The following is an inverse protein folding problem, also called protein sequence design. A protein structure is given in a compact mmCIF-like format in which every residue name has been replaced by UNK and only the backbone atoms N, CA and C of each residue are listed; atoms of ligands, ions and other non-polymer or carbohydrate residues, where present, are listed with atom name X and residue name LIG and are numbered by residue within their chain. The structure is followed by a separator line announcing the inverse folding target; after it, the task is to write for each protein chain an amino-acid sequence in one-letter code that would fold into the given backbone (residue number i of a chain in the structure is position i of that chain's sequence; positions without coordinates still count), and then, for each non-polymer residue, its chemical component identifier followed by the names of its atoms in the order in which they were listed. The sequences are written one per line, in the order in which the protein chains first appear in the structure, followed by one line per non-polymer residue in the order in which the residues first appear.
data_IF_134324544973
#
_entry.id   IF_134324544973
#
_cell.length_a   1.000
_cell.length_b   1.000
_cell.length_c   1.000
_cell.angle_alpha   90.00
_cell.angle_beta   90.00
_cell.angle_gamma   90.00
#
_symmetry.space_group_name_H-M   'P 1'
#
loop_
_entity.id
_entity.type
_entity.pdbx_description
1 polymer ?
#
# COMPACT_ATOMS: atom_id res chain seq x y z
N UNK A 1 -5.09 26.29 7.60
CA UNK A 1 -5.18 26.38 6.05
C UNK A 1 -5.98 25.02 5.44
N UNK A 2 -7.29 24.95 5.17
CA UNK A 2 -7.96 24.39 5.33
C UNK A 2 -7.87 23.47 3.56
N UNK A 3 -8.36 22.04 4.40
CA UNK A 3 -7.87 21.17 3.17
C UNK A 3 -9.55 21.20 2.25
N UNK A 4 -9.39 21.25 1.15
CA UNK A 4 -10.75 21.40 0.05
C UNK A 4 -11.45 20.05 0.88
N UNK A 5 -12.99 20.26 0.51
CA UNK A 5 -13.68 19.29 0.49
C UNK A 5 -13.72 18.49 -0.70
N UNK A 6 -13.50 17.11 -0.56
CA UNK A 6 -13.61 16.47 -2.02
C UNK A 6 -14.97 16.49 -2.28
N UNK A 7 -15.65 17.29 -3.23
CA UNK A 7 -17.46 16.92 -3.90
C UNK A 7 -16.79 15.31 -3.98
N UNK A 8 -17.72 14.87 -3.21
CA UNK A 8 -19.07 14.28 -4.42
C UNK A 8 -18.88 14.16 -6.25
N UNK A 9 -17.90 12.76 -6.38
CA UNK A 9 -17.84 12.23 -7.41
C UNK A 9 -17.60 10.40 -7.24
N UNK A 10 -18.83 9.94 -6.63
CA UNK A 10 -19.15 8.76 -7.25
C UNK A 10 -20.58 8.30 -7.42
N UNK A 11 -21.45 9.70 -8.02
CA UNK A 11 -23.35 8.81 -8.29
C UNK A 11 -23.31 8.37 -9.72
N UNK A 12 -22.05 6.96 -9.71
CA UNK A 12 -22.40 6.43 -11.20
C UNK A 12 -23.69 5.55 -10.37
N UNK A 13 -24.00 4.90 -11.24
CA UNK A 13 -25.11 3.91 -11.12
C UNK A 13 -24.26 2.86 -10.71
N UNK A 14 -24.16 2.59 -8.88
CA UNK A 14 -23.86 1.44 -8.93
C UNK A 14 -24.98 0.38 -9.09
N UNK A 15 -24.94 -0.42 -9.97
CA UNK A 15 -25.34 -1.67 -10.27
C UNK A 15 -24.79 -2.63 -10.12
N UNK A 16 -23.83 -2.88 -9.52
CA UNK A 16 -24.04 -4.84 -9.36
C UNK A 16 -25.64 -5.46 -9.40
N UNK A 17 -26.01 -5.29 -10.54
CA UNK A 17 -27.25 -5.78 -11.00
C UNK A 17 -27.00 -7.21 -10.96
N UNK A 18 -28.01 -8.14 -10.19
CA UNK A 18 -27.99 -9.65 -10.50
C UNK A 18 -28.01 -9.81 -11.90
N UNK A 19 -27.15 -11.10 -12.44
CA UNK A 19 -27.19 -11.12 -13.48
C UNK A 19 -28.85 -11.05 -14.46
N UNK A 20 -29.47 -11.75 -13.74
CA UNK A 20 -30.98 -11.98 -14.01
C UNK A 20 -31.68 -10.60 -14.58
N UNK A 21 -31.75 -9.44 -14.14
CA UNK A 21 -31.74 -8.08 -13.76
C UNK A 21 -31.75 -7.44 -14.84
N UNK A 22 -29.69 -7.75 -15.32
CA UNK A 22 -29.38 -7.47 -16.56
C UNK A 22 -29.87 -7.76 -17.89
N UNK A 23 -30.27 -9.27 -18.17
CA UNK A 23 -30.78 -9.93 -18.93
C UNK A 23 -32.17 -9.51 -19.20
N UNK A 24 -33.07 -9.10 -18.28
CA UNK A 24 -34.41 -8.46 -18.82
C UNK A 24 -33.95 -7.21 -18.95
N UNK A 25 -33.46 -6.20 -18.54
CA UNK A 25 -33.30 -4.43 -19.19
C UNK A 25 -32.66 -4.90 -20.31
N UNK A 26 -31.85 -5.80 -21.18
CA UNK A 26 -31.11 -6.16 -22.21
C UNK A 26 -32.41 -6.91 -23.04
N UNK A 27 -33.31 -7.70 -22.64
CA UNK A 27 -34.14 -8.46 -23.62
C UNK A 27 -35.14 -7.14 -23.75
N UNK A 28 -35.61 -6.15 -22.80
CA UNK A 28 -36.69 -5.67 -22.74
C UNK A 28 -36.04 -3.86 -24.15
N UNK A 29 -35.09 -3.72 -23.70
CA UNK A 29 -34.22 -2.95 -24.57
C UNK A 29 -33.79 -3.26 -26.18
N UNK A 30 -33.89 -4.66 -26.13
CA UNK A 30 -34.18 -5.46 -27.79
C UNK A 30 -35.50 -5.85 -28.30
N UNK A 31 -36.42 -6.23 -27.14
CA UNK A 31 -37.54 -5.94 -27.98
C UNK A 31 -38.09 -4.56 -28.20
N UNK A 32 -37.59 -3.31 -27.92
CA UNK A 32 -37.89 -2.13 -28.17
C UNK A 32 -37.31 -1.55 -29.70
N UNK A 33 -36.65 -2.00 -30.25
CA UNK A 33 -35.98 -1.66 -31.30
C UNK A 33 -36.81 -1.91 -32.33
N UNK A 34 -36.77 -0.66 -33.41
CA UNK A 34 -36.59 -0.64 -34.69
C UNK A 34 -37.47 -1.73 -35.28
N UNK A 35 -35.81 -1.98 -35.42
CA UNK A 35 -35.63 -3.27 -36.70
C UNK A 35 -34.11 -3.99 -35.88
N UNK A 36 -33.85 -4.85 -37.04
CA UNK A 36 -33.20 -5.77 -36.24
C UNK A 36 -31.34 -4.80 -36.40
N UNK A 37 -31.22 -4.23 -37.49
CA UNK A 37 -30.47 -3.49 -37.59
C UNK A 37 -29.96 -2.47 -36.04
N UNK A 38 -30.96 -1.74 -35.62
CA UNK A 38 -31.05 -1.19 -34.26
C UNK A 38 -31.03 -1.73 -33.07
N UNK A 39 -31.66 -2.92 -33.20
CA UNK A 39 -31.34 -4.03 -31.97
C UNK A 39 -29.81 -4.44 -31.93
N UNK A 40 -29.34 -4.99 -33.21
CA UNK A 40 -27.43 -4.99 -33.34
C UNK A 40 -26.64 -3.87 -32.64
N UNK A 41 -27.16 -2.70 -32.73
CA UNK A 41 -26.42 -1.54 -32.51
C UNK A 41 -26.41 -1.29 -30.93
N UNK A 42 -27.75 -1.31 -30.39
CA UNK A 42 -28.22 -1.34 -28.89
C UNK A 42 -26.92 -2.76 -28.09
N UNK A 43 -27.28 -3.76 -29.01
CA UNK A 43 -26.57 -4.82 -28.27
C UNK A 43 -25.29 -4.63 -27.71
N UNK A 44 -24.49 -4.16 -29.06
CA UNK A 44 -22.96 -4.03 -29.55
C UNK A 44 -22.95 -2.62 -28.65
N UNK A 45 -23.60 -2.15 -28.23
CA UNK A 45 -23.52 -0.99 -27.07
C UNK A 45 -23.38 -1.27 -25.98
N UNK A 46 -24.06 -2.21 -25.18
CA UNK A 46 -24.83 -2.98 -24.25
C UNK A 46 -23.26 -3.72 -23.48
N UNK A 47 -22.98 -4.26 -25.07
CA UNK A 47 -21.43 -5.34 -24.80
C UNK A 47 -20.30 -4.44 -24.61
N UNK A 48 -20.28 -3.30 -25.04
CA UNK A 48 -18.95 -2.76 -24.58
C UNK A 48 -19.43 -2.36 -23.46
N UNK A 49 -20.11 -1.66 -23.11
CA UNK A 49 -20.35 -0.90 -21.26
C UNK A 49 -19.96 -2.01 -20.53
N UNK A 50 -20.80 -3.30 -20.87
CA UNK A 50 -20.42 -4.56 -20.42
C UNK A 50 -19.26 -5.04 -19.80
N UNK A 51 -18.58 -5.13 -20.79
CA UNK A 51 -16.48 -5.24 -21.08
C UNK A 51 -16.02 -4.25 -20.27
N UNK A 52 -16.38 -3.19 -20.35
CA UNK A 52 -15.66 -1.62 -19.68
C UNK A 52 -15.91 -2.06 -17.84
N UNK A 53 -17.51 -2.25 -17.99
CA UNK A 53 -17.94 -2.54 -15.91
C UNK A 53 -16.58 -3.74 -15.70
N UNK A 54 -17.11 -4.58 -16.44
CA UNK A 54 -16.14 -5.93 -16.02
C UNK A 54 -14.17 -5.50 -15.68
N UNK A 55 -13.93 -4.90 -17.00
CA UNK A 55 -12.69 -4.35 -16.76
C UNK A 55 -12.13 -3.52 -15.90
N UNK A 56 -12.98 -2.52 -15.38
CA UNK A 56 -12.89 -1.95 -14.34
C UNK A 56 -13.21 -1.85 -12.64
N UNK A 57 -14.07 -3.18 -12.98
CA UNK A 57 -14.27 -3.90 -11.80
C UNK A 57 -12.71 -4.91 -10.95
N UNK A 58 -12.56 -5.48 -12.55
CA UNK A 58 -11.04 -6.12 -11.87
C UNK A 58 -9.54 -5.52 -11.75
N UNK A 59 -10.06 -4.15 -12.43
CA UNK A 59 -8.83 -3.02 -12.17
C UNK A 59 -8.81 -2.20 -10.36
N UNK A 60 -10.20 -2.22 -10.31
CA UNK A 60 -10.22 -1.91 -9.17
C UNK A 60 -10.06 -2.93 -7.75
N UNK A 61 -10.02 -4.41 -7.84
CA UNK A 61 -9.76 -5.19 -7.23
C UNK A 61 -8.10 -5.48 -6.81
N UNK A 62 -7.48 -5.25 -8.20
CA UNK A 62 -5.84 -4.78 -8.51
C UNK A 62 -5.57 -3.88 -7.63
N UNK A 63 -5.95 -2.84 -7.71
CA UNK A 63 -5.40 -1.55 -7.49
C UNK A 63 -5.67 -1.39 -5.74
N UNK A 64 -6.76 -2.64 -5.29
CA UNK A 64 -6.89 -2.64 -4.06
C UNK A 64 -6.07 -3.76 -3.32
N UNK A 65 -5.70 -4.53 -3.88
CA UNK A 65 -4.49 -5.75 -3.38
C UNK A 65 -3.28 -5.01 -3.04
N UNK A 66 -3.14 -3.92 -4.30
CA UNK A 66 -2.11 -3.43 -4.62
C UNK A 66 -1.39 -2.36 -3.17
N UNK A 67 -2.90 -1.54 -2.86
CA UNK A 67 -2.87 -0.83 -1.58
C UNK A 67 -2.38 -1.55 0.13
N UNK A 68 -2.85 -2.61 -0.12
CA UNK A 68 -3.01 -3.64 0.86
C UNK A 68 -1.57 -3.93 1.39
N UNK A 69 -0.45 -4.71 0.13
CA UNK A 69 0.78 -4.82 -0.24
C UNK A 69 1.89 -3.62 0.19
N UNK A 70 1.05 -2.41 -0.49
CA UNK A 70 2.14 -1.59 0.07
C UNK A 70 2.14 -1.18 1.87
N UNK A 71 0.46 -1.19 2.13
CA UNK A 71 0.88 -0.81 3.39
C UNK A 71 1.66 -1.75 4.36
N UNK A 72 1.29 -2.97 3.82
CA UNK A 72 2.36 -3.99 4.39
C UNK A 72 3.94 -3.92 4.87
N UNK A 73 4.46 -3.64 3.09
CA UNK A 73 5.66 -3.15 3.04
C UNK A 73 6.51 -2.33 3.58
N UNK A 74 5.11 -0.70 4.18
CA UNK A 74 5.63 0.29 4.87
C UNK A 74 5.55 0.10 6.03
N UNK A 75 4.74 -0.84 6.77
CA UNK A 75 5.07 -1.62 7.95
C UNK A 75 6.23 -1.87 8.39
N UNK A 76 6.93 -2.88 7.26
CA UNK A 76 7.88 -3.52 7.29
C UNK A 76 9.40 -2.60 6.92
N UNK A 77 9.35 -1.70 6.43
CA UNK A 77 10.11 -0.90 6.24
C UNK A 77 10.42 0.06 7.38
N UNK A 78 9.33 0.08 8.02
CA UNK A 78 9.35 1.19 9.24
C UNK A 78 9.98 0.33 10.55
N UNK A 79 9.50 -0.87 10.77
CA UNK A 79 10.16 -2.23 11.59
C UNK A 79 11.72 -2.10 11.32
N UNK A 80 12.30 -1.72 10.09
CA UNK A 80 13.65 -2.18 9.49
C UNK A 80 14.47 -1.08 10.02
N UNK A 81 13.50 0.36 9.95
CA UNK A 81 14.53 1.21 10.21
C UNK A 81 14.78 1.68 11.54
N UNK A 82 13.79 1.44 12.24
CA UNK A 82 13.71 1.39 13.61
C UNK A 82 14.95 0.52 13.97
N UNK A 83 14.94 -0.96 13.96
CA UNK A 83 16.21 -2.01 14.17
C UNK A 83 17.28 -1.30 13.81
N UNK A 84 17.69 -0.93 12.63
CA UNK A 84 18.76 -0.81 12.05
C UNK A 84 19.20 0.93 12.74
N UNK A 85 18.78 1.84 13.33
CA UNK A 85 18.85 3.50 14.17
C UNK A 85 19.03 2.24 15.43
N UNK A 86 18.67 1.85 16.44
CA UNK A 86 18.89 0.73 17.74
C UNK A 86 20.32 -0.12 17.30
N UNK A 87 20.51 -0.63 16.35
CA UNK A 87 22.43 -1.20 15.99
C UNK A 87 22.79 0.41 15.76
N UNK A 88 22.55 0.96 14.84
CA UNK A 88 23.88 2.05 14.99
C UNK A 88 24.13 2.75 16.26
N UNK A 89 23.05 2.80 17.24
CA UNK A 89 23.52 3.24 18.75
C UNK A 89 23.75 2.24 19.42
N UNK A 90 23.95 1.38 19.57
CA UNK A 90 24.06 -0.01 20.03
C UNK A 90 26.07 0.58 20.04
N UNK A 91 25.75 0.25 18.33
CA UNK A 91 27.18 0.08 18.18
C UNK A 91 27.90 1.23 18.55
N UNK A 92 27.46 2.44 18.48
CA UNK A 92 28.68 3.52 19.33
C UNK A 92 28.34 3.93 20.16
N UNK A 93 27.53 3.31 21.24
CA UNK A 93 27.84 3.12 22.64
C UNK A 93 28.68 1.82 22.87
N UNK A 94 28.74 0.64 21.91
CA UNK A 94 29.73 0.11 22.32
C UNK A 94 31.32 0.07 22.09
N UNK A 95 31.36 1.75 21.05
CA UNK A 95 33.14 1.78 20.87
C UNK A 95 32.63 2.84 21.81
N UNK A 96 32.28 3.69 22.69
CA UNK A 96 32.36 4.33 23.60
C UNK A 96 33.16 3.55 24.92
N UNK A 97 32.23 2.31 25.59
CA UNK A 97 32.61 1.50 26.45
C UNK A 97 33.90 1.00 26.22
N UNK A 98 34.46 0.65 24.74
CA UNK A 98 35.50 -0.34 24.55
C UNK A 98 37.06 1.26 24.81
N UNK A 99 36.43 2.63 24.51
CA UNK A 99 37.60 3.89 24.61
C UNK A 99 37.79 3.83 26.54
N UNK A 100 36.81 3.71 27.31
CA UNK A 100 36.60 3.44 28.85
C UNK A 100 37.64 2.79 29.42
N UNK A 101 37.48 1.03 28.92
CA UNK A 101 37.96 0.10 29.20
C UNK A 101 39.84 0.44 28.87
N UNK A 102 39.73 0.63 27.71
CA UNK A 102 41.15 0.86 27.63
C UNK A 102 41.80 2.13 28.54
N UNK A 103 41.12 3.39 28.74
CA UNK A 103 41.59 4.54 29.39
C UNK A 103 41.78 3.68 30.95
N UNK A 104 40.49 2.77 31.58
CA UNK A 104 41.18 2.28 32.96
C UNK A 104 42.35 1.40 32.65
N UNK A 105 42.08 0.78 31.97
CA UNK A 105 43.24 -0.55 31.74
C UNK A 105 44.64 0.20 31.67
N UNK A 106 44.77 1.91 30.61
CA UNK A 106 45.89 2.63 31.45
C UNK A 106 45.97 3.18 32.23
N UNK A 107 45.27 3.52 33.13
CA UNK A 107 45.38 3.89 34.84
C UNK A 107 45.90 2.75 35.34
N UNK A 108 45.37 2.21 35.40
CA UNK A 108 45.70 0.40 36.33
C UNK A 108 47.51 -0.13 35.67
N UNK A 109 47.87 0.02 34.60
CA UNK A 109 49.32 0.10 34.65
C UNK A 109 50.31 1.00 35.33
N UNK A 110 49.24 2.48 35.18
CA UNK A 110 50.68 3.27 35.25
C UNK A 110 50.65 2.91 36.85
N UNK A 111 49.72 3.12 37.88
CA UNK A 111 49.49 2.75 39.16
C UNK A 111 50.30 1.57 39.85
N UNK A 112 50.52 0.60 38.94
CA UNK A 112 51.16 -0.44 38.86
C UNK A 112 52.83 -0.06 38.36
N UNK A 113 52.84 0.49 37.96
CA UNK A 113 54.33 1.25 37.55
C UNK A 113 54.70 1.96 38.94
N UNK A 114 54.23 3.00 39.33
CA UNK A 114 54.29 3.26 40.34
C UNK A 114 54.66 3.04 41.89
N UNK A 115 53.69 1.39 41.73
CA UNK A 115 54.22 0.65 43.13
C UNK A 115 54.97 -0.26 42.96
N UNK A 116 55.52 -0.55 41.90
CA UNK A 116 56.40 -1.47 41.07
C UNK A 116 58.21 -0.80 41.75
N UNK A 117 57.53 0.56 41.65
CA UNK A 117 59.11 1.66 41.78
C UNK A 117 59.56 2.23 43.50
N UNK A 118 58.51 2.12 44.33
CA UNK A 118 58.49 2.23 45.49
C UNK A 118 58.68 0.86 46.18
#
# INVERSE_FOLDING_TARGET
MEAPSTDDLSATPQLPMDGAEWVELFVREMTSASNMDDARARASRAWKFWRSLSENMMLKEQVQALIQENAILKRAVSIQHERQKEFGDRNQELQHLKQLVSQYQEQLRALEVELANS
#
